data_IF_360695699875
#
_entry.id   IF_360695699875
#
_cell.length_a   1.000
_cell.length_b   1.000
_cell.length_c   1.000
_cell.angle_alpha   90.00
_cell.angle_beta   90.00
_cell.angle_gamma   90.00
#
_symmetry.space_group_name_H-M   'P 1'
#
loop_
_entity.id
_entity.type
_entity.pdbx_description
1 polymer ?
#
# COMPACT_ATOMS: atom_id res chain seq x y z
N UNK A 1 -9.11 -18.85 -16.06
CA UNK A 1 -9.22 -17.47 -16.28
C UNK A 1 -10.64 -17.05 -15.46
N UNK A 2 -11.98 -17.53 -14.59
CA UNK A 2 -12.38 -16.78 -13.94
C UNK A 2 -11.94 -16.73 -12.72
N UNK A 3 -11.24 -18.09 -12.22
CA UNK A 3 -10.17 -18.27 -10.56
C UNK A 3 -9.98 -16.65 -10.75
N UNK A 4 -8.51 -16.32 -11.68
CA UNK A 4 -8.02 -15.69 -11.48
C UNK A 4 -8.04 -14.18 -10.83
N UNK A 5 -9.82 -13.66 -11.90
CA UNK A 5 -10.08 -12.79 -11.66
C UNK A 5 -10.80 -12.21 -10.45
N UNK A 6 -11.59 -13.75 -10.19
CA UNK A 6 -12.71 -13.88 -8.70
C UNK A 6 -11.77 -14.28 -7.73
N UNK A 7 -10.08 -14.81 -7.89
CA UNK A 7 -9.44 -14.61 -6.52
C UNK A 7 -8.58 -13.29 -6.51
N UNK A 8 -8.23 -12.82 -7.76
CA UNK A 8 -7.61 -11.15 -7.23
C UNK A 8 -8.89 -10.53 -6.71
N UNK A 9 -10.15 -10.25 -7.05
CA UNK A 9 -11.20 -9.44 -6.61
C UNK A 9 -11.01 -9.93 -5.30
N UNK A 10 -11.17 -11.40 -4.66
CA UNK A 10 -11.36 -11.97 -3.53
C UNK A 10 -9.82 -10.90 -2.77
N UNK A 11 -8.97 -11.31 -3.11
CA UNK A 11 -7.95 -11.05 -2.11
C UNK A 11 -7.90 -9.34 -1.99
N UNK A 12 -8.33 -8.41 -2.79
CA UNK A 12 -8.37 -7.08 -2.77
C UNK A 12 -9.20 -6.82 -2.09
N UNK A 13 -10.73 -7.14 -1.83
CA UNK A 13 -11.45 -7.15 -0.81
C UNK A 13 -10.88 -7.55 0.70
N UNK A 14 -9.81 -8.73 0.66
CA UNK A 14 -9.35 -9.12 1.94
C UNK A 14 -8.74 -8.05 2.11
N UNK A 15 -7.40 -7.30 1.37
CA UNK A 15 -6.82 -5.99 1.61
C UNK A 15 -7.39 -5.27 2.15
N UNK A 16 -8.69 -4.73 1.57
CA UNK A 16 -9.10 -3.73 1.97
C UNK A 16 -9.93 -3.44 3.61
N UNK A 17 -10.21 -5.26 3.73
CA UNK A 17 -10.76 -4.81 5.15
C UNK A 17 -9.32 -5.53 6.30
N UNK A 18 -8.34 -5.70 5.73
CA UNK A 18 -7.31 -5.52 6.52
C UNK A 18 -7.04 -3.75 6.52
N UNK A 19 -6.56 -3.08 5.61
CA UNK A 19 -6.36 -1.64 5.85
C UNK A 19 -7.49 -1.14 6.44
N UNK A 20 -8.86 -1.44 6.67
CA UNK A 20 -9.96 -1.33 7.13
C UNK A 20 -9.33 -1.51 9.16
N UNK A 21 -9.51 -2.79 8.97
CA UNK A 21 -9.04 -3.16 10.85
C UNK A 21 -8.07 -2.22 11.28
N UNK A 22 -6.94 -2.21 10.87
CA UNK A 22 -5.45 -1.40 11.05
C UNK A 22 -5.82 0.13 10.77
N UNK A 23 -6.51 0.55 10.08
CA UNK A 23 -6.99 2.00 10.32
C UNK A 23 -7.68 2.05 11.84
N UNK A 24 -8.42 1.41 12.18
CA UNK A 24 -9.83 0.95 13.45
C UNK A 24 -7.86 0.61 14.98
N UNK A 25 -7.14 0.50 14.65
CA UNK A 25 -6.29 0.18 15.78
C UNK A 25 -5.15 1.41 15.96
N UNK A 26 -6.00 2.48 15.01
CA UNK A 26 -5.03 3.78 15.46
C UNK A 26 -5.42 4.48 16.65
N UNK A 27 -4.93 4.40 17.61
CA UNK A 27 -4.64 5.05 19.50
C UNK A 27 -4.95 6.45 19.19
N UNK A 28 -5.54 6.62 20.23
CA UNK A 28 -5.76 8.51 20.59
C UNK A 28 -4.15 9.00 20.93
N UNK A 29 -3.82 10.28 20.57
CA UNK A 29 -2.79 11.04 20.95
C UNK A 29 -2.18 10.64 22.06
N UNK A 30 -2.39 10.84 23.22
CA UNK A 30 -2.53 11.16 24.81
C UNK A 30 -3.25 9.62 25.40
N UNK A 31 -3.13 8.48 24.76
CA UNK A 31 -2.71 7.10 25.38
C UNK A 31 -1.43 6.34 24.99
N UNK A 32 -0.86 5.90 25.96
CA UNK A 32 0.24 4.98 26.25
C UNK A 32 -0.25 3.56 26.17
N UNK A 33 0.31 2.79 24.83
CA UNK A 33 -0.27 1.29 24.93
C UNK A 33 1.00 0.92 25.13
N UNK A 34 0.40 -0.21 25.93
CA UNK A 34 1.35 -1.55 26.45
C UNK A 34 1.75 -2.56 25.81
N UNK A 35 0.86 -2.96 24.52
CA UNK A 35 0.63 -3.47 23.69
C UNK A 35 1.75 -3.53 22.00
N UNK A 36 2.61 -2.84 22.44
CA UNK A 36 2.75 -2.20 21.17
C UNK A 36 2.15 -1.88 19.95
N UNK A 37 2.37 -1.90 18.49
CA UNK A 37 1.35 -1.92 17.27
C UNK A 37 0.93 -3.10 16.68
N UNK A 38 -0.12 -3.52 17.06
CA UNK A 38 -0.72 -4.97 16.60
C UNK A 38 -0.58 -4.34 14.70
N UNK A 39 -0.73 -3.57 13.98
CA UNK A 39 -0.89 -3.63 12.97
C UNK A 39 -0.16 -3.68 11.60
N UNK A 40 1.48 -4.18 12.70
CA UNK A 40 2.60 -4.50 12.25
C UNK A 40 2.65 -6.03 11.53
N UNK A 41 1.71 -6.82 12.72
CA UNK A 41 1.40 -8.10 12.04
C UNK A 41 0.81 -7.93 10.97
N UNK A 42 -0.36 -6.80 10.35
CA UNK A 42 -0.58 -6.86 9.00
C UNK A 42 0.23 -6.90 8.29
N UNK A 43 1.08 -5.44 8.42
CA UNK A 43 1.98 -5.63 7.34
C UNK A 43 3.04 -6.85 7.06
N UNK A 44 3.52 -7.24 7.73
CA UNK A 44 4.09 -8.31 7.18
C UNK A 44 3.23 -9.23 6.28
N UNK A 45 1.54 -9.72 6.79
CA UNK A 45 1.02 -10.37 6.02
C UNK A 45 0.40 -9.84 4.63
N UNK A 46 0.40 -8.55 4.52
CA UNK A 46 0.06 -7.85 3.54
C UNK A 46 2.01 -7.95 2.19
N UNK A 47 2.72 -8.10 2.89
CA UNK A 47 3.86 -8.46 1.71
C UNK A 47 3.51 -9.94 0.84
N UNK A 48 3.14 -10.97 1.47
CA UNK A 48 2.77 -12.17 0.05
C UNK A 48 1.86 -12.16 -0.02
N UNK A 49 0.83 -11.26 0.31
CA UNK A 49 -0.44 -10.60 -0.39
C UNK A 49 -0.41 -10.39 -2.00
N UNK A 50 0.13 -8.94 -1.35
CA UNK A 50 0.44 -7.94 -2.71
C UNK A 50 2.15 -8.93 -3.61
N UNK A 51 2.77 -9.85 -3.31
CA UNK A 51 3.35 -10.66 -4.45
C UNK A 51 2.22 -11.71 -5.22
N UNK A 52 1.15 -12.76 -4.23
CA UNK A 52 0.16 -12.79 -5.35
C UNK A 52 -0.66 -11.97 -5.81
N UNK A 53 -0.45 -11.25 -5.32
CA UNK A 53 -1.66 -9.56 -6.54
C UNK A 53 -0.89 -9.77 -7.77
N UNK A 54 0.37 -9.38 -7.54
CA UNK A 54 1.02 -9.44 -8.81
C UNK A 54 1.12 -10.44 -9.78
N UNK A 55 1.67 -11.77 -9.17
CA UNK A 55 1.41 -12.72 -9.76
C UNK A 55 0.47 -13.14 -10.52
N UNK A 56 -1.08 -12.78 -9.81
CA UNK A 56 -2.61 -13.07 -10.19
C UNK A 56 -2.96 -11.86 -11.39
N UNK A 57 -2.45 -10.75 -11.54
CA UNK A 57 -2.50 -9.49 -12.30
C UNK A 57 -1.10 -9.85 -13.44
N UNK A 58 -0.37 -10.43 -13.57
CA UNK A 58 0.60 -10.57 -14.21
C UNK A 58 -0.12 -12.14 -16.11
N UNK A 59 -1.02 -12.79 -15.10
CA UNK A 59 -1.44 -13.79 -15.47
C UNK A 59 -3.12 -13.35 -16.28
N UNK A 60 -3.59 -12.46 -15.76
CA UNK A 60 -4.61 -11.89 -16.38
C UNK A 60 -4.53 -10.97 -17.62
N UNK A 61 -2.78 -10.95 -17.80
CA UNK A 61 -2.04 -9.56 -18.86
C UNK A 61 -1.51 -10.58 -20.07
N UNK A 62 -0.85 -11.57 -19.54
CA UNK A 62 -0.67 -12.55 -20.76
C UNK A 62 -1.78 -13.23 -21.03
N UNK A 63 -2.60 -13.29 -20.20
CA UNK A 63 -4.09 -14.42 -21.35
C UNK A 63 -4.78 -13.24 -21.89
N UNK A 64 -4.55 -12.26 -21.98
CA UNK A 64 -5.33 -11.25 -22.77
C UNK A 64 -4.84 -10.90 -24.28
N UNK A 65 -3.47 -11.01 -23.51
CA UNK A 65 -2.19 -10.91 -25.07
C UNK A 65 -2.34 -9.27 -25.15
N UNK A 66 -2.37 -8.44 -24.03
CA UNK A 66 -2.44 -6.53 -23.61
C UNK A 66 -1.25 -6.53 -24.36
N UNK A 67 -1.43 -5.76 -25.63
CA UNK A 67 -0.43 -4.90 -26.93
C UNK A 67 0.80 -3.46 -25.67
N UNK A 68 1.81 -3.79 -26.17
CA UNK A 68 2.65 -3.00 -25.70
C UNK A 68 2.31 -1.72 -25.07
N UNK A 69 1.64 -1.23 -26.32
CA UNK A 69 1.06 0.58 -26.18
C UNK A 69 0.08 0.39 -25.05
N UNK A 70 -0.81 -0.24 -24.73
CA UNK A 70 -1.59 -0.08 -23.86
C UNK A 70 -1.15 -0.77 -22.29
N UNK A 71 0.27 -1.39 -22.38
CA UNK A 71 1.32 -1.70 -21.01
C UNK A 71 2.08 -0.34 -20.45
N UNK A 72 2.44 0.35 -21.77
CA UNK A 72 3.40 1.57 -21.47
C UNK A 72 2.54 2.76 -21.17
N UNK A 73 1.22 3.02 -21.81
CA UNK A 73 0.11 3.81 -20.90
C UNK A 73 -0.19 3.38 -19.39
N UNK A 74 -0.58 1.88 -19.34
CA UNK A 74 -0.94 1.72 -17.67
C UNK A 74 0.17 2.10 -16.63
N UNK A 75 1.39 1.80 -17.12
CA UNK A 75 2.36 2.03 -16.78
C UNK A 75 2.45 3.67 -16.39
N UNK A 76 2.49 4.60 -17.33
CA UNK A 76 2.40 6.08 -16.92
C UNK A 76 2.01 6.72 -16.28
N UNK A 77 0.22 5.89 -16.36
CA UNK A 77 -0.96 6.10 -15.76
C UNK A 77 -0.92 5.87 -13.65
N UNK A 78 -0.19 4.78 -13.56
CA UNK A 78 -0.18 4.18 -12.50
C UNK A 78 0.93 4.97 -11.80
N UNK A 79 2.41 4.86 -12.18
CA UNK A 79 3.24 5.86 -11.96
C UNK A 79 2.54 7.57 -11.54
N UNK A 80 2.19 8.02 -12.22
CA UNK A 80 1.65 9.59 -11.80
C UNK A 80 0.45 9.50 -10.81
N UNK A 81 -0.44 8.17 -10.65
CA UNK A 81 -0.98 8.49 -9.53
C UNK A 81 -0.45 7.87 -8.48
N UNK A 82 0.71 7.12 -8.62
CA UNK A 82 1.80 6.90 -6.95
C UNK A 82 1.95 8.00 -7.61
N UNK A 83 2.76 9.01 -7.89
CA UNK A 83 3.51 9.81 -7.52
C UNK A 83 2.47 10.76 -6.62
N UNK A 84 1.08 11.55 -7.05
CA UNK A 84 0.25 12.18 -6.59
C UNK A 84 -0.40 11.84 -5.37
N UNK A 85 -0.50 10.49 -4.96
CA UNK A 85 -1.18 9.96 -3.57
C UNK A 85 0.04 9.75 -2.42
N UNK A 86 1.35 9.63 -3.24
CA UNK A 86 2.31 10.08 -2.27
C UNK A 86 2.45 11.12 -1.82
N UNK A 87 2.61 12.09 -2.65
CA UNK A 87 2.97 13.83 -2.12
C UNK A 87 1.55 13.86 -1.20
N UNK A 88 -0.17 13.29 -1.66
CA UNK A 88 -0.99 13.68 -0.74
C UNK A 88 -0.94 13.16 0.48
N UNK A 89 -0.13 11.72 0.31
CA UNK A 89 -0.34 10.75 2.02
C UNK A 89 0.84 11.54 2.69
N UNK A 90 2.27 12.24 2.18
CA UNK A 90 2.77 13.35 2.79
C UNK A 90 2.18 14.02 3.69
N UNK A 91 1.43 15.19 2.67
CA UNK A 91 0.78 16.46 3.01
C UNK A 91 -0.44 16.33 4.57
N UNK A 92 -1.25 14.95 3.94
CA UNK A 92 -1.88 13.98 5.16
C UNK A 92 -1.37 13.81 6.29
N UNK A 93 -0.35 13.26 6.33
CA UNK A 93 0.80 13.40 7.62
C UNK A 93 0.62 14.55 8.50
N UNK A 94 1.42 15.00 7.59
CA UNK A 94 1.95 16.96 7.84
C UNK A 94 0.72 17.62 8.64
N UNK A 95 -0.22 17.09 8.41
CA UNK A 95 -1.67 18.06 8.69
C UNK A 95 -2.15 17.24 9.93
N UNK A 96 -1.82 15.75 10.19
CA UNK A 96 -1.78 15.00 11.50
C UNK A 96 -1.15 15.41 12.36
N UNK A 97 0.06 15.48 11.65
CA UNK A 97 1.28 15.90 13.07
C UNK A 97 0.40 16.80 13.69
N UNK A 98 0.04 18.20 13.09
CA UNK A 98 -0.52 19.16 13.87
C UNK A 98 -1.58 19.24 14.70
N UNK A 99 -2.63 17.92 14.49
CA UNK A 99 -4.02 17.45 14.83
C UNK A 99 -3.43 16.85 16.19
N UNK A 100 -2.52 16.23 16.21
CA UNK A 100 -1.64 15.48 17.41
C UNK A 100 -1.24 16.37 18.42
N UNK A 101 -0.28 17.53 17.69
CA UNK A 101 -0.09 18.75 18.47
C UNK A 101 -0.83 19.20 19.31
N UNK A 102 -2.14 19.73 18.82
CA UNK A 102 -2.81 20.34 19.55
C UNK A 102 -3.69 19.20 20.93
N UNK A 103 -4.13 18.33 20.18
CA UNK A 103 -4.85 17.46 21.29
C UNK A 103 -3.44 17.11 22.48
N UNK A 104 -2.44 17.30 22.19
CA UNK A 104 -1.36 17.24 23.10
C UNK A 104 -1.22 18.15 24.43
N UNK A 105 -1.05 19.58 23.79
CA UNK A 105 -1.14 20.76 24.00
C UNK A 105 -2.31 20.94 25.07
N UNK A 106 -3.51 20.53 24.48
CA UNK A 106 -4.89 20.82 25.20
C UNK A 106 -5.15 20.12 26.77
N UNK A 107 -4.63 18.63 26.43
CA UNK A 107 -3.73 17.53 27.66
C UNK A 107 -3.08 18.21 28.62
N UNK A 108 -2.28 18.49 28.01
CA UNK A 108 -0.45 18.69 28.92
C UNK A 108 -0.52 19.91 29.24
N UNK A 109 -1.38 21.40 28.48
CA UNK A 109 -0.33 22.55 28.41
C UNK A 109 0.75 23.04 27.86
N UNK A 110 1.69 21.82 27.30
CA UNK A 110 2.90 21.74 26.42
C UNK A 110 2.87 20.36 25.87
N UNK A 111 3.74 20.99 24.58
CA UNK A 111 4.17 19.47 23.79
C UNK A 111 5.57 19.23 23.53
N UNK A 112 6.10 18.55 23.45
CA UNK A 112 7.43 18.68 22.81
C UNK A 112 7.35 18.12 21.27
N UNK A 113 7.84 19.23 20.34
CA UNK A 113 7.60 18.72 19.12
C UNK A 113 8.69 17.96 18.63
N UNK A 114 9.42 17.27 19.25
CA UNK A 114 10.33 15.95 19.19
C UNK A 114 9.39 14.64 19.52
N UNK A 115 8.67 14.94 20.31
CA UNK A 115 8.04 13.89 21.15
C UNK A 115 6.60 13.31 20.23
N UNK A 116 6.43 14.99 19.78
CA UNK A 116 5.47 14.57 17.92
C UNK A 116 5.40 13.82 16.63
N UNK A 117 7.33 14.09 16.59
CA UNK A 117 8.00 13.38 15.44
C UNK A 117 8.00 12.04 15.99
N UNK A 118 8.06 11.63 16.85
CA UNK A 118 8.45 10.07 17.48
C UNK A 118 7.58 9.68 17.26
N UNK A 119 6.13 9.95 17.59
CA UNK A 119 4.74 9.19 17.94
C UNK A 119 4.22 9.21 16.32
N UNK A 120 4.95 9.64 15.63
CA UNK A 120 4.65 9.83 14.02
C UNK A 120 5.70 9.37 13.09
N UNK A 121 6.69 9.27 13.70
CA UNK A 121 7.57 8.54 12.44
C UNK A 121 7.56 7.08 12.76
N UNK A 122 7.97 6.47 11.62
CA UNK A 122 8.31 4.95 11.54
C UNK A 122 6.97 3.67 12.22
N UNK A 123 5.64 3.63 11.21
CA UNK A 123 4.65 2.76 11.68
C UNK A 123 4.45 2.57 13.30
N UNK A 124 3.67 3.80 13.79
CA UNK A 124 3.40 3.80 14.91
C UNK A 124 1.79 3.89 14.79
N UNK A 125 1.30 3.12 16.71
CA UNK A 125 0.19 3.36 16.85
C UNK A 125 -0.89 4.51 16.61
N UNK A 126 -0.20 5.60 16.68
CA UNK A 126 -1.08 6.87 16.73
C UNK A 126 -1.00 7.29 14.97
N UNK A 127 -0.38 6.66 14.32
CA UNK A 127 -0.65 7.09 12.97
C UNK A 127 -1.11 6.07 11.97
N UNK A 128 -1.12 4.96 12.60
CA UNK A 128 -2.07 3.98 11.54
C UNK A 128 -2.92 4.29 10.67
N UNK A 129 -4.05 5.32 10.95
CA UNK A 129 -5.24 5.94 10.02
C UNK A 129 -3.95 6.59 8.87
N UNK A 130 -3.50 6.73 8.73
CA UNK A 130 -2.29 7.49 8.06
C UNK A 130 -1.02 6.50 6.92
N UNK A 131 -1.41 5.22 7.47
CA UNK A 131 -0.87 4.18 6.85
C UNK A 131 -1.90 3.58 6.41
N UNK A 132 -2.96 3.31 6.70
CA UNK A 132 -4.15 2.41 6.48
C UNK A 132 -5.13 3.34 6.15
N UNK A 133 -5.43 3.58 4.77
CA UNK A 133 -6.32 4.56 4.59
C UNK A 133 -6.54 3.85 3.37
N UNK A 134 -7.81 4.74 2.74
CA UNK A 134 -8.43 4.52 1.41
C UNK A 134 -7.35 4.96 0.20
N UNK A 135 -6.42 5.92 0.73
CA UNK A 135 -5.36 6.21 -0.32
C UNK A 135 -4.34 5.64 -0.24
N UNK A 136 -4.01 4.96 0.63
CA UNK A 136 -2.64 3.80 1.18
C UNK A 136 -3.10 2.33 0.15
N UNK A 137 -4.47 2.58 0.46
CA UNK A 137 -4.79 0.90 -0.25
C UNK A 137 -5.26 1.41 -2.05
N UNK A 138 -5.39 2.44 -2.17
CA UNK A 138 -5.28 2.52 -3.61
C UNK A 138 -3.91 2.51 -4.55
N UNK A 139 -2.92 2.91 -3.47
CA UNK A 139 -1.31 3.21 -3.56
C UNK A 139 -0.70 1.84 -3.72
N UNK A 140 -1.68 0.84 -2.82
CA UNK A 140 -1.13 -0.45 -2.94
C UNK A 140 -1.27 -1.41 -4.09
N UNK A 141 -2.40 -0.97 -4.14
CA UNK A 141 -3.39 -1.82 -5.32
C UNK A 141 -2.36 -1.56 -6.82
N UNK A 142 -2.41 0.26 -7.20
CA UNK A 142 -2.11 0.53 -8.11
C UNK A 142 -0.51 0.14 -8.13
N UNK A 143 0.16 0.02 -7.18
CA UNK A 143 1.76 -0.44 -7.43
C UNK A 143 1.82 -1.50 -7.61
N UNK A 144 0.74 -2.29 -6.95
CA UNK A 144 0.74 -4.22 -7.73
C UNK A 144 0.63 -4.15 -9.41
N UNK A 145 -0.05 -3.17 -9.61
CA UNK A 145 -0.26 -3.19 -11.36
C UNK A 145 1.15 -2.75 -12.11
N UNK A 146 1.67 -1.45 -11.51
CA UNK A 146 2.25 -1.00 -11.49
C UNK A 146 3.88 -1.99 -12.12
N UNK A 147 3.69 -3.00 -10.89
CA UNK A 147 4.82 -3.62 -10.88
C UNK A 147 4.58 -5.22 -12.12
N UNK A 148 2.91 -5.68 -12.30
CA UNK A 148 2.71 -6.55 -12.87
C UNK A 148 2.75 -6.16 -14.70
N UNK A 149 2.58 -4.63 -14.80
CA UNK A 149 2.91 -4.30 -16.17
C UNK A 149 4.24 -3.88 -16.12
N UNK A 150 5.29 -3.95 -15.45
CA UNK A 150 6.41 -3.81 -16.10
C UNK A 150 7.50 -5.37 -16.10
N UNK A 151 7.23 -5.56 -15.22
CA UNK A 151 7.33 -7.63 -15.48
C UNK A 151 6.59 -7.94 -16.82
N UNK A 152 5.42 -7.53 -17.29
CA UNK A 152 4.81 -8.26 -18.54
C UNK A 152 4.97 -7.45 -19.40
N UNK A 153 5.90 -6.55 -19.32
CA UNK A 153 6.88 -5.67 -20.45
C UNK A 153 8.02 -5.85 -20.98
N UNK A 154 8.64 -6.32 -19.95
CA UNK A 154 10.65 -6.60 -19.86
C UNK A 154 10.18 -8.29 -19.19
N UNK A 155 9.48 -9.33 -19.72
CA UNK A 155 9.94 -10.59 -19.38
C UNK A 155 11.41 -10.98 -19.45
N UNK A 156 12.15 -11.59 -18.84
CA UNK A 156 13.58 -12.50 -18.75
C UNK A 156 13.58 -12.67 -20.37
N UNK A 157 14.16 -12.27 -21.46
CA UNK A 157 14.98 -12.80 -22.88
C UNK A 157 15.50 -14.20 -22.49
N UNK A 158 16.16 -14.81 -20.68
CA UNK A 158 16.43 -15.97 -21.09
C UNK A 158 15.37 -16.91 -20.86
N UNK A 159 14.16 -16.73 -20.58
CA UNK A 159 12.96 -18.09 -20.47
C UNK A 159 13.17 -18.18 -22.25
N UNK A 160 12.28 -17.35 -23.23
CA UNK A 160 12.32 -17.62 -24.57
C UNK A 160 13.68 -18.83 -25.40
N UNK A 161 14.53 -18.66 -24.70
CA UNK A 161 15.30 -19.79 -25.43
C UNK A 161 15.31 -20.73 -24.95
N UNK A 162 14.73 -21.65 -24.27
CA UNK A 162 14.71 -22.78 -23.48
C UNK A 162 13.67 -23.98 -25.10
N UNK A 163 12.34 -22.78 -24.77
CA UNK A 163 11.51 -23.81 -25.54
C UNK A 163 11.84 -23.98 -27.67
N UNK A 164 13.30 -23.22 -27.66
CA UNK A 164 13.64 -23.78 -29.32
C UNK A 164 14.22 -24.58 -29.58
N UNK A 165 14.33 -25.66 -28.20
CA UNK A 165 15.50 -26.52 -28.38
C UNK A 165 15.27 -28.00 -28.03
N UNK A 166 13.52 -28.47 -28.20
CA UNK A 166 12.87 -29.88 -28.09
C UNK A 166 12.25 -29.93 -29.47
#
# INVERSE_FOLDING_TARGET
MKVAKITLFITSLVVLLMFYVSNRMTVSPVTISGNGNPALIVVAILLPIFILMVILWVRILQVHSISKRFCIVGIILTFVHLIMAFIYQRISLANYREVIKDALIEKNGKVDDQYVQNITTVLDIHVNNQYFNVNTFFMFNSFSIFIALVFYLFPDDKIENKDVQE
#
